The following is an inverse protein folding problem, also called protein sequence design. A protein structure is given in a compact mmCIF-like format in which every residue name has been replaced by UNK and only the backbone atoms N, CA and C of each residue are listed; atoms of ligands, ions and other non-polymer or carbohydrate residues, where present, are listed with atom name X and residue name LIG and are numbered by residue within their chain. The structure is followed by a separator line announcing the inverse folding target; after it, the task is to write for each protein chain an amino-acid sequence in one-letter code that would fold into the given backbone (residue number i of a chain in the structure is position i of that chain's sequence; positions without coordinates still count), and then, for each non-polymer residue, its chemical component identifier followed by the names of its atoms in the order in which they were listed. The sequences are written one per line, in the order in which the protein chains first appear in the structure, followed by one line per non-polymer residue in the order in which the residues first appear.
data_IF_075336504501
#
_entry.id   IF_075336504501
#
_cell.length_a   1.000
_cell.length_b   1.000
_cell.length_c   1.000
_cell.angle_alpha   90.00
_cell.angle_beta   90.00
_cell.angle_gamma   90.00
#
_symmetry.space_group_name_H-M   'P 1'
#
loop_
_entity.id
_entity.type
_entity.pdbx_description
1 polymer ?
#
# COMPACT_ATOMS: atom_id res chain seq x y z
N UNK A 1 -11.25 28.94 -12.02
CA UNK A 1 -10.16 28.22 -12.88
C UNK A 1 -9.64 26.74 -12.22
N UNK A 2 -11.06 25.69 -12.53
CA UNK A 2 -11.17 24.46 -11.82
C UNK A 2 -10.12 23.63 -11.22
N UNK A 3 -10.30 23.50 -9.82
CA UNK A 3 -9.26 23.22 -8.33
C UNK A 3 -8.71 22.13 -9.35
N UNK A 4 -9.16 20.96 -9.60
CA UNK A 4 -8.48 19.88 -9.85
C UNK A 4 -7.59 20.30 -11.12
N UNK A 5 -7.80 21.23 -12.34
CA UNK A 5 -6.79 21.74 -13.20
C UNK A 5 -5.61 22.20 -12.60
N UNK A 6 -6.02 23.16 -11.51
CA UNK A 6 -4.78 23.94 -10.47
C UNK A 6 -4.23 23.13 -10.11
N UNK A 7 -4.36 21.57 -9.21
CA UNK A 7 -3.68 20.77 -8.57
C UNK A 7 -2.87 19.74 -9.63
N UNK A 8 -3.61 19.50 -10.80
CA UNK A 8 -2.54 18.70 -12.08
C UNK A 8 -1.64 19.95 -12.35
N UNK A 9 -1.65 21.34 -12.52
CA UNK A 9 -1.01 21.56 -13.64
C UNK A 9 -0.08 22.17 -12.07
N UNK A 10 -0.36 22.61 -11.13
CA UNK A 10 0.66 22.62 -9.91
C UNK A 10 1.75 21.63 -9.70
N UNK A 11 1.17 20.36 -9.50
CA UNK A 11 1.90 18.73 -9.95
C UNK A 11 3.16 19.28 -11.41
N UNK A 12 2.68 18.91 -12.13
CA UNK A 12 3.41 19.44 -13.36
C UNK A 12 4.51 20.72 -13.31
N UNK A 13 4.03 21.70 -12.71
CA UNK A 13 5.25 22.66 -12.18
C UNK A 13 6.15 22.15 -11.21
N UNK A 14 6.19 21.37 -10.36
CA UNK A 14 6.96 21.02 -9.36
C UNK A 14 7.60 19.85 -10.22
N UNK A 15 7.17 18.62 -10.80
CA UNK A 15 7.96 17.90 -12.00
C UNK A 15 8.89 18.43 -12.58
N UNK A 16 8.38 19.42 -13.18
CA UNK A 16 9.23 20.01 -14.00
C UNK A 16 10.27 21.02 -13.09
N UNK A 17 10.21 21.27 -12.39
CA UNK A 17 11.53 22.36 -11.56
C UNK A 17 12.52 21.03 -11.13
N UNK A 18 11.72 19.88 -11.04
CA UNK A 18 12.61 19.44 -10.49
C UNK A 18 13.85 18.56 -11.09
N UNK A 19 13.24 18.01 -12.53
CA UNK A 19 13.76 18.29 -13.79
C UNK A 19 14.59 19.10 -14.18
N UNK A 20 14.20 20.17 -13.97
CA UNK A 20 15.26 21.18 -14.54
C UNK A 20 16.55 21.32 -13.66
N UNK A 21 16.34 21.10 -12.40
CA UNK A 21 17.23 21.13 -11.41
C UNK A 21 18.32 19.58 -11.57
N UNK A 22 17.41 18.70 -11.98
CA UNK A 22 18.40 17.46 -12.49
C UNK A 22 17.67 16.48 -12.59
N UNK A 23 18.32 15.46 -13.48
CA UNK A 23 17.13 14.85 -14.37
C UNK A 23 17.00 13.75 -12.89
N UNK A 24 15.50 13.51 -13.58
CA UNK A 24 14.60 13.25 -12.46
C UNK A 24 14.11 11.53 -12.71
N UNK A 25 13.52 10.54 -12.14
CA UNK A 25 13.07 9.61 -12.37
C UNK A 25 11.69 9.12 -11.57
N UNK A 26 10.81 9.42 -11.82
CA UNK A 26 9.47 8.83 -10.99
C UNK A 26 8.76 7.77 -10.98
N UNK A 27 9.01 6.86 -9.95
CA UNK A 27 8.57 5.40 -10.25
C UNK A 27 6.87 5.10 -9.06
N UNK A 28 6.03 4.79 -10.29
CA UNK A 28 5.08 4.92 -9.43
C UNK A 28 4.59 2.85 -9.51
N UNK A 29 4.60 2.21 -8.57
CA UNK A 29 4.81 0.89 -8.27
C UNK A 29 3.31 0.85 -7.90
N UNK A 30 2.48 -0.30 -8.73
CA UNK A 30 1.59 -0.90 -8.30
C UNK A 30 -0.11 -0.16 -8.80
N UNK A 31 0.21 0.50 -9.82
CA UNK A 31 -0.52 1.53 -10.42
C UNK A 31 -2.36 0.96 -10.48
N UNK A 32 -2.35 -0.28 -10.69
CA UNK A 32 -3.70 -0.89 -11.15
C UNK A 32 -4.57 -1.06 -9.34
N UNK A 33 -3.89 -0.16 -8.42
CA UNK A 33 -4.54 -0.52 -7.17
C UNK A 33 -4.80 1.43 -6.67
N UNK A 34 -4.27 2.44 -7.83
CA UNK A 34 -4.39 3.68 -7.86
C UNK A 34 -6.07 4.13 -7.71
N UNK A 35 -6.18 5.43 -7.66
CA UNK A 35 -8.02 5.78 -7.85
C UNK A 35 -8.10 6.39 -9.06
N UNK A 36 -8.88 6.56 -9.76
CA UNK A 36 -8.66 7.44 -10.80
C UNK A 36 -8.27 8.41 -10.65
N UNK A 37 -8.43 9.47 -9.85
CA UNK A 37 -7.52 10.54 -9.83
C UNK A 37 -6.06 10.66 -9.46
N UNK A 38 -5.28 9.66 -8.93
CA UNK A 38 -3.91 9.48 -9.07
C UNK A 38 -3.52 9.04 -10.40
N UNK A 39 -4.26 8.05 -11.14
CA UNK A 39 -3.74 7.91 -12.55
C UNK A 39 -4.10 8.53 -13.29
N UNK A 40 -5.20 9.54 -13.13
CA UNK A 40 -5.49 11.00 -14.17
C UNK A 40 -3.67 11.88 -13.96
N UNK A 41 -3.95 11.79 -12.70
CA UNK A 41 -2.12 12.70 -12.55
C UNK A 41 -1.43 12.29 -13.25
N UNK A 42 -0.74 10.83 -13.29
CA UNK A 42 0.22 10.14 -13.79
C UNK A 42 0.20 10.26 -15.32
N UNK A 43 -1.19 10.29 -16.04
CA UNK A 43 -1.56 10.60 -17.17
C UNK A 43 -1.63 11.96 -17.59
N UNK A 44 -1.94 12.82 -16.82
CA UNK A 44 -1.73 14.36 -16.97
C UNK A 44 -0.19 14.64 -17.16
N UNK A 45 0.95 14.00 -16.38
CA UNK A 45 2.38 14.20 -16.18
C UNK A 45 2.85 14.12 -17.39
N UNK A 46 2.62 12.35 -17.22
CA UNK A 46 2.97 11.97 -19.10
C UNK A 46 2.51 12.67 -20.37
N UNK A 47 1.65 13.42 -20.12
CA UNK A 47 0.68 14.34 -21.38
C UNK A 47 1.84 15.29 -21.55
N UNK A 48 1.99 16.13 -20.43
CA UNK A 48 2.27 17.60 -20.11
C UNK A 48 3.36 17.83 -19.92
N UNK A 49 4.41 17.01 -19.42
CA UNK A 49 6.19 17.33 -18.99
C UNK A 49 6.67 17.12 -20.30
N UNK A 50 7.13 18.40 -20.52
CA UNK A 50 8.15 18.35 -22.06
C UNK A 50 9.60 19.36 -21.74
N UNK A 51 10.23 18.88 -22.52
CA UNK A 51 11.13 19.36 -22.94
C UNK A 51 12.70 19.50 -21.35
N UNK A 52 11.93 18.42 -20.47
CA UNK A 52 12.39 18.34 -18.99
C UNK A 52 13.17 16.62 -19.07
N UNK A 53 14.28 16.66 -18.56
CA UNK A 53 14.56 15.58 -18.12
C UNK A 53 14.25 14.27 -16.95
N UNK A 54 13.31 14.55 -17.29
CA UNK A 54 11.88 13.75 -16.55
C UNK A 54 11.20 12.28 -17.50
N UNK A 55 11.92 10.96 -16.62
CA UNK A 55 11.13 9.79 -16.84
C UNK A 55 10.13 9.00 -15.84
N UNK A 56 9.00 8.62 -16.45
CA UNK A 56 8.29 8.82 -15.48
C UNK A 56 7.62 6.87 -15.88
N UNK A 57 8.21 6.01 -14.69
CA UNK A 57 8.28 4.47 -14.58
C UNK A 57 7.17 4.17 -13.98
N UNK A 58 6.53 3.58 -15.12
CA UNK A 58 4.84 3.26 -14.24
C UNK A 58 4.73 1.54 -14.04
N UNK A 59 4.60 1.05 -12.79
CA UNK A 59 4.56 -0.87 -12.62
C UNK A 59 2.93 -0.69 -12.69
N UNK A 60 2.42 -1.77 -13.58
CA UNK A 60 1.22 -2.26 -13.67
C UNK A 60 1.46 -3.89 -14.03
N UNK A 61 -0.24 -4.29 -13.65
CA UNK A 61 -0.53 -5.74 -13.36
C UNK A 61 -1.23 -5.50 -15.01
N UNK A 62 -1.91 -6.25 -15.74
CA UNK A 62 -2.52 -6.25 -17.14
C UNK A 62 -4.20 -5.89 -17.27
N UNK A 63 -4.45 -6.12 -15.41
CA UNK A 63 -5.92 -6.01 -14.92
C UNK A 63 -6.13 -4.34 -15.26
N UNK A 64 -5.28 -3.50 -14.85
CA UNK A 64 -5.51 -1.77 -15.45
C UNK A 64 -6.28 -1.69 -17.27
N UNK A 65 -5.38 -2.59 -17.48
CA UNK A 65 -6.06 -2.01 -19.03
C UNK A 65 -7.55 -2.53 -19.19
N UNK A 66 -8.30 -3.60 -17.84
CA UNK A 66 -9.68 -3.65 -18.17
C UNK A 66 -10.60 -2.49 -18.09
N UNK A 67 -9.75 -1.77 -16.62
CA UNK A 67 -10.34 -0.69 -16.72
C UNK A 67 -10.23 0.46 -17.09
N UNK A 68 -8.54 0.64 -17.76
CA UNK A 68 -8.31 1.76 -18.55
C UNK A 68 -7.94 1.04 -19.89
N UNK A 69 -8.34 0.82 -21.06
CA UNK A 69 -7.85 0.66 -22.10
C UNK A 69 -7.00 1.18 -23.12
N UNK A 70 -6.99 2.21 -22.84
CA UNK A 70 -6.10 3.22 -23.35
C UNK A 70 -4.72 4.22 -22.58
N UNK A 71 -5.09 2.98 -21.20
CA UNK A 71 -3.55 3.39 -20.59
C UNK A 71 -2.13 3.73 -21.46
N UNK A 72 -1.55 4.56 -21.13
CA UNK A 72 0.14 4.49 -22.13
C UNK A 72 -0.31 4.58 -23.75
N UNK A 73 -1.18 4.66 -23.75
CA UNK A 73 -1.76 4.89 -25.52
C UNK A 73 -1.78 6.58 -25.77
N UNK A 74 -1.38 6.46 -27.05
CA UNK A 74 -1.39 8.12 -27.86
C UNK A 74 -0.60 9.05 -26.83
N UNK A 75 0.15 8.65 -26.08
CA UNK A 75 1.05 9.66 -25.35
C UNK A 75 2.83 9.55 -26.31
N UNK A 76 3.23 10.68 -26.67
CA UNK A 76 4.54 10.82 -26.80
C UNK A 76 5.62 10.13 -25.78
N UNK A 77 6.58 9.49 -26.80
CA UNK A 77 7.84 8.82 -26.12
C UNK A 77 7.52 7.83 -25.14
N UNK A 78 5.90 7.53 -25.06
CA UNK A 78 5.66 5.78 -24.42
C UNK A 78 6.55 5.03 -24.64
N UNK A 79 6.67 3.89 -24.07
CA UNK A 79 6.89 2.45 -24.13
C UNK A 79 6.29 1.50 -23.66
N UNK A 80 6.13 0.50 -23.68
CA UNK A 80 5.26 -0.42 -22.78
C UNK A 80 6.19 -1.75 -22.77
N UNK A 81 6.41 -1.91 -21.93
CA UNK A 81 7.46 -3.39 -21.88
C UNK A 81 6.59 -4.57 -21.11
N UNK A 82 6.02 -5.54 -21.92
CA UNK A 82 5.16 -6.79 -21.05
C UNK A 82 6.63 -7.82 -20.27
N UNK A 83 6.46 -8.20 -19.27
CA UNK A 83 7.05 -8.78 -18.94
C UNK A 83 6.71 -10.44 -18.42
N UNK A 84 7.14 -11.46 -19.46
CA UNK A 84 6.61 -12.66 -19.62
C UNK A 84 7.57 -13.46 -18.69
N UNK A 85 6.68 -15.17 -18.21
CA UNK A 85 7.19 -15.57 -17.01
C UNK A 85 8.84 -15.69 -17.23
N UNK A 86 9.53 -15.79 -16.61
CA UNK A 86 11.41 -15.93 -16.18
C UNK A 86 11.19 -17.47 -16.96
N UNK A 87 12.13 -17.61 -17.67
CA UNK A 87 12.91 -18.82 -18.63
C UNK A 87 13.04 -19.95 -17.78
N UNK A 88 13.10 -20.86 -17.84
CA UNK A 88 13.70 -21.82 -17.48
C UNK A 88 15.14 -22.23 -17.17
N UNK A 89 15.99 -21.61 -18.36
CA UNK A 89 16.87 -21.23 -18.28
C UNK A 89 17.52 -20.15 -17.08
N UNK A 90 16.80 -18.88 -16.71
CA UNK A 90 17.48 -17.66 -16.06
C UNK A 90 16.85 -18.25 -14.86
N UNK A 91 15.45 -18.93 -14.62
CA UNK A 91 15.04 -19.49 -13.36
C UNK A 91 16.22 -20.42 -12.84
N UNK A 92 16.50 -21.13 -13.46
CA UNK A 92 17.73 -22.33 -13.21
C UNK A 92 19.23 -20.97 -12.92
N UNK A 93 19.68 -20.51 -13.61
CA UNK A 93 20.34 -19.25 -12.62
C UNK A 93 20.49 -18.31 -11.86
N UNK A 94 19.01 -18.00 -11.58
CA UNK A 94 18.61 -17.45 -10.13
C UNK A 94 18.58 -18.38 -9.28
N UNK A 95 18.28 -19.64 -9.16
CA UNK A 95 18.28 -20.45 -7.98
C UNK A 95 19.78 -20.65 -8.07
N UNK A 96 20.69 -20.83 -9.07
CA UNK A 96 22.15 -20.98 -8.42
C UNK A 96 22.13 -19.36 -7.49
N UNK A 97 22.09 -18.31 -8.17
CA UNK A 97 22.38 -16.89 -7.42
C UNK A 97 22.12 -16.77 -5.97
N UNK A 98 20.57 -17.40 -5.79
CA UNK A 98 19.96 -17.37 -4.35
C UNK A 98 20.65 -18.49 -3.59
N UNK A 99 20.87 -19.61 -4.01
CA UNK A 99 21.24 -20.60 -2.70
C UNK A 99 22.89 -20.60 -2.35
N UNK A 100 23.56 -20.07 -3.20
CA UNK A 100 25.02 -19.82 -3.57
C UNK A 100 26.08 -21.14 -3.34
N UNK A 101 25.37 -22.32 -4.13
CA UNK A 101 25.86 -23.26 -3.84
C UNK A 101 25.25 -23.95 -4.97
N UNK A 102 26.02 -25.19 -5.23
CA UNK A 102 25.02 -25.79 -6.42
C UNK A 102 24.26 -26.91 -6.02
N UNK A 103 22.85 -26.43 -6.45
CA UNK A 103 21.43 -27.46 -6.08
C UNK A 103 21.68 -28.67 -7.27
N UNK A 104 21.22 -30.10 -6.82
CA UNK A 104 21.37 -30.93 -7.59
C UNK A 104 20.34 -31.16 -8.76
N UNK A 105 20.98 -31.25 -9.97
CA UNK A 105 20.21 -31.42 -11.11
C UNK A 105 18.39 -31.91 -10.82
N UNK A 106 18.32 -33.01 -10.31
CA UNK A 106 16.67 -33.20 -10.05
C UNK A 106 15.67 -32.43 -9.33
N UNK A 107 17.01 -31.50 -8.28
CA UNK A 107 15.91 -31.22 -7.48
C UNK A 107 15.63 -29.21 -8.32
N UNK A 108 17.02 -28.79 -8.61
CA UNK A 108 16.93 -28.36 -9.54
C UNK A 108 15.64 -27.62 -10.42
N UNK A 109 15.56 -28.73 -11.51
CA UNK A 109 14.30 -28.91 -12.34
C UNK A 109 13.24 -29.10 -11.55
N UNK A 110 13.16 -29.75 -10.69
CA UNK A 110 11.44 -29.92 -10.11
C UNK A 110 10.98 -28.00 -9.16
N UNK A 111 12.37 -27.35 -8.97
CA UNK A 111 12.56 -26.06 -8.56
C UNK A 111 12.11 -25.16 -9.33
N UNK A 112 12.29 -25.13 -10.59
CA UNK A 112 12.21 -24.41 -12.30
C UNK A 112 10.75 -25.02 -12.47
N UNK A 113 10.76 -26.21 -12.58
CA UNK A 113 9.23 -26.58 -13.37
C UNK A 113 7.68 -26.45 -12.35
N UNK A 114 7.83 -26.24 -11.04
CA UNK A 114 6.66 -25.72 -9.72
C UNK A 114 6.78 -24.21 -9.89
N UNK A 115 7.74 -23.77 -9.73
CA UNK A 115 7.99 -22.13 -10.17
C UNK A 115 7.16 -21.38 -11.32
N UNK A 116 6.95 -22.36 -12.49
CA UNK A 116 6.68 -21.83 -13.37
C UNK A 116 7.30 -20.57 -14.16
N UNK A 117 8.38 -19.99 -14.12
CA UNK A 117 8.90 -18.49 -14.36
C UNK A 117 8.46 -17.64 -13.35
N UNK A 118 7.98 -17.98 -12.32
CA UNK A 118 7.48 -17.06 -11.18
C UNK A 118 8.05 -16.99 -10.59
N UNK A 119 9.21 -15.41 -10.42
CA UNK A 119 10.33 -15.28 -10.35
C UNK A 119 9.98 -15.63 -7.93
N UNK A 120 8.88 -14.81 -7.26
CA UNK A 120 8.78 -14.73 -6.03
C UNK A 120 8.79 -16.42 -5.61
N UNK A 121 7.90 -17.35 -6.69
CA UNK A 121 7.90 -18.69 -6.10
C UNK A 121 8.99 -19.27 -6.42
N UNK A 122 9.97 -18.79 -6.79
CA UNK A 122 11.11 -19.48 -7.70
C UNK A 122 11.79 -19.40 -5.73
N UNK A 123 12.14 -17.77 -5.27
CA UNK A 123 12.88 -17.32 -4.36
C UNK A 123 12.49 -17.97 -3.02
N UNK A 124 11.16 -18.76 -2.50
CA UNK A 124 10.87 -19.45 -1.52
C UNK A 124 10.63 -20.90 -1.80
N UNK A 125 10.76 -21.28 -2.68
CA UNK A 125 11.16 -22.52 -3.03
C UNK A 125 12.47 -23.13 -3.14
N UNK A 126 13.36 -21.97 -3.61
CA UNK A 126 14.46 -22.21 -3.12
C UNK A 126 15.36 -22.01 -1.83
N UNK A 127 14.35 -21.07 -1.15
CA UNK A 127 15.11 -20.56 0.21
C UNK A 127 14.22 -21.80 1.11
N UNK A 128 12.90 -22.21 0.60
CA UNK A 128 12.75 -23.68 1.62
C UNK A 128 13.55 -24.83 1.02
N UNK A 129 14.17 -25.00 0.24
CA UNK A 129 15.40 -25.80 -0.39
C UNK A 129 16.37 -25.98 0.60
N UNK A 130 17.21 -24.49 0.94
CA UNK A 130 18.00 -24.47 1.65
C UNK A 130 17.98 -24.66 3.08
N UNK A 131 16.67 -24.18 3.67
CA UNK A 131 16.21 -24.26 4.77
C UNK A 131 15.67 -25.89 5.23
N UNK A 132 15.59 -26.81 4.48
CA UNK A 132 15.63 -28.35 4.40
C UNK A 132 15.42 -28.94 3.13
N UNK A 133 16.83 -29.64 2.64
CA UNK A 133 17.28 -30.32 1.52
C UNK A 133 16.41 -31.68 1.08
N UNK A 134 15.83 -31.79 2.09
CA UNK A 134 15.39 -33.41 1.76
C UNK A 134 13.56 -33.52 1.85
N UNK A 135 13.63 -31.84 2.15
CA UNK A 135 12.01 -31.78 1.83
C UNK A 135 11.35 -31.99 0.37
N UNK A 136 12.05 -32.16 -0.48
CA UNK A 136 12.14 -31.90 -1.79
C UNK A 136 10.86 -33.04 -2.67
N UNK A 137 10.55 -34.11 -1.75
CA UNK A 137 9.65 -35.06 -2.20
C UNK A 137 8.15 -34.28 -2.64
N UNK A 138 7.45 -33.33 -1.53
CA UNK A 138 6.90 -32.74 -1.95
C UNK A 138 6.70 -31.11 -1.83
N UNK A 139 6.91 -30.44 -2.70
CA UNK A 139 7.36 -29.23 -3.09
C UNK A 139 5.77 -28.80 -3.08
N UNK A 140 5.33 -27.62 -2.10
CA UNK A 140 4.58 -26.74 -2.39
C UNK A 140 3.87 -26.40 -3.70
N UNK A 141 2.67 -26.03 -4.41
CA UNK A 141 2.16 -25.94 -5.69
C UNK A 141 1.69 -24.53 -5.81
N UNK A 142 2.16 -23.85 -5.02
CA UNK A 142 1.51 -22.31 -4.50
C UNK A 142 2.48 -21.58 -3.68
N UNK A 143 2.47 -19.95 -4.17
CA UNK A 143 3.36 -19.06 -3.50
C UNK A 143 3.24 -19.13 -2.38
N UNK A 144 1.59 -19.10 -2.10
CA UNK A 144 1.20 -19.20 -0.83
C UNK A 144 1.31 -20.46 0.15
N UNK A 145 1.18 -21.61 -0.64
CA UNK A 145 1.75 -23.01 -0.15
C UNK A 145 3.27 -23.02 0.76
N UNK A 146 4.13 -22.48 -0.28
CA UNK A 146 5.62 -22.19 0.07
C UNK A 146 5.68 -21.35 1.14
N UNK A 147 5.28 -20.40 1.34
CA UNK A 147 5.22 -19.12 2.27
C UNK A 147 5.22 -19.69 3.54
N UNK A 148 3.22 -20.43 3.83
CA UNK A 148 2.92 -20.94 4.93
C UNK A 148 3.94 -22.27 5.14
N UNK A 149 4.60 -22.76 4.30
CA UNK A 149 5.49 -24.59 4.51
C UNK A 149 6.88 -23.65 5.17
N UNK A 150 7.16 -22.38 4.83
CA UNK A 150 8.57 -21.98 5.34
C UNK A 150 8.28 -21.37 6.50
N UNK A 151 7.16 -20.75 7.16
CA UNK A 151 6.62 -20.05 8.16
C UNK A 151 6.07 -21.39 9.53
N UNK A 152 6.08 -22.60 8.65
CA UNK A 152 5.51 -23.52 9.70
C UNK A 152 6.56 -23.97 10.32
N UNK A 153 7.74 -24.32 9.34
CA UNK A 153 9.00 -24.50 9.87
C UNK A 153 9.51 -23.85 10.49
N UNK A 154 9.37 -22.45 11.25
CA UNK A 154 9.86 -21.37 12.15
C UNK A 154 9.89 -22.00 13.60
N UNK A 155 11.04 -21.61 14.10
CA UNK A 155 10.51 -22.26 15.77
C UNK A 155 9.63 -21.39 16.24
N UNK A 156 8.66 -21.50 17.27
CA UNK A 156 7.61 -20.81 17.91
C UNK A 156 7.95 -19.25 18.13
N UNK A 157 8.74 -18.96 18.87
CA UNK A 157 9.25 -17.74 18.74
C UNK A 157 9.43 -16.77 17.47
N UNK A 158 9.78 -16.95 16.77
CA UNK A 158 9.76 -16.63 15.21
C UNK A 158 8.57 -16.45 14.57
N UNK A 159 8.12 -17.95 14.87
CA UNK A 159 6.82 -17.40 13.76
C UNK A 159 5.45 -16.89 14.85
N UNK A 160 5.43 -16.69 16.08
CA UNK A 160 5.03 -15.68 16.46
C UNK A 160 5.27 -14.12 16.63
N UNK A 161 6.42 -14.03 16.23
CA UNK A 161 7.00 -12.59 16.12
C UNK A 161 6.60 -11.97 14.87
N UNK A 162 6.63 -13.23 14.07
CA UNK A 162 6.21 -12.83 12.13
C UNK A 162 4.42 -12.50 12.71
N UNK A 163 4.05 -13.51 12.98
CA UNK A 163 2.39 -13.35 12.58
C UNK A 163 2.14 -11.98 13.55
N UNK A 164 2.38 -11.77 14.58
CA UNK A 164 2.51 -10.29 14.96
C UNK A 164 2.20 -9.64 14.05
N UNK A 165 4.38 -9.11 13.89
CA UNK A 165 4.28 -8.04 12.93
C UNK A 165 3.08 -8.13 11.61
N UNK A 166 2.35 -9.32 11.07
CA UNK A 166 1.39 -9.07 10.10
C UNK A 166 0.02 -8.47 10.36
N UNK A 167 -0.34 -8.52 11.85
CA UNK A 167 -0.90 -7.69 12.34
C UNK A 167 -1.03 -6.26 12.17
N UNK A 168 0.32 -5.67 12.68
CA UNK A 168 0.88 -3.93 12.58
C UNK A 168 0.78 -3.81 11.21
N UNK A 169 1.15 -4.21 10.14
CA UNK A 169 1.10 -3.77 8.80
C UNK A 169 2.46 -4.03 8.02
N UNK A 170 2.60 -4.08 6.90
CA UNK A 170 3.61 -4.17 5.99
C UNK A 170 5.41 -3.49 6.53
N UNK A 171 4.53 -2.55 7.20
CA UNK A 171 6.17 -1.80 7.68
C UNK A 171 5.58 -1.59 9.53
N UNK A 172 6.58 -2.11 10.27
CA UNK A 172 6.13 -2.58 11.78
C UNK A 172 7.70 -1.80 12.20
N UNK A 173 7.25 -1.75 13.61
CA UNK A 173 8.44 -1.65 14.64
C UNK A 173 8.85 -2.07 15.71
N UNK A 174 9.78 -2.46 16.11
CA UNK A 174 10.24 -3.36 17.20
C UNK A 174 9.49 -3.12 18.54
N UNK A 175 9.21 -1.98 18.99
CA UNK A 175 8.03 -1.49 20.44
C UNK A 175 7.12 -2.14 20.14
N UNK A 176 6.34 -2.11 18.86
CA UNK A 176 5.37 -2.64 19.03
C UNK A 176 5.20 -4.58 18.70
N UNK A 177 5.92 -4.57 18.74
CA UNK A 177 6.12 -6.16 18.55
C UNK A 177 6.38 -6.30 20.11
N UNK A 178 7.10 -5.82 21.11
CA UNK A 178 7.55 -5.98 22.66
C UNK A 178 5.90 -5.71 23.37
N UNK A 179 5.01 -5.16 22.69
CA UNK A 179 4.35 -4.43 23.56
C UNK A 179 2.84 -5.36 23.25
N UNK A 180 2.97 -5.91 22.10
CA UNK A 180 2.03 -7.31 21.54
C UNK A 180 2.62 -8.31 22.92
N UNK A 181 3.32 -8.59 23.39
CA UNK A 181 4.19 -10.08 24.28
C UNK A 181 4.60 -10.66 23.84
N UNK A 182 5.88 -10.67 23.30
CA UNK A 182 7.49 -10.65 22.36
C UNK A 182 8.10 -10.56 23.37
N UNK A 183 8.64 -10.82 24.56
CA UNK A 183 9.73 -9.88 25.57
C UNK A 183 11.07 -10.09 25.50
N UNK A 184 11.01 -11.86 25.74
CA UNK A 184 12.08 -12.19 25.73
C UNK A 184 13.18 -12.48 24.85
N UNK A 185 12.98 -12.18 23.77
CA UNK A 185 13.48 -12.37 22.46
C UNK A 185 13.72 -12.09 20.45
N UNK A 186 12.46 -10.60 21.09
CA UNK A 186 12.58 -10.38 19.70
C UNK A 186 13.59 -10.04 18.88
N UNK A 187 14.81 -9.35 19.32
CA UNK A 187 15.54 -9.08 18.51
C UNK A 187 16.25 -10.45 17.83
N UNK A 188 16.77 -11.44 19.16
CA UNK A 188 17.21 -12.73 18.34
C UNK A 188 16.10 -13.07 17.12
N UNK A 189 14.54 -13.22 17.53
CA UNK A 189 13.78 -13.61 16.84
C UNK A 189 13.80 -12.55 15.48
N UNK A 190 13.66 -11.37 15.43
CA UNK A 190 13.68 -10.77 14.13
C UNK A 190 15.08 -10.89 13.88
N UNK A 191 16.12 -10.77 14.06
CA UNK A 191 17.55 -10.87 13.38
C UNK A 191 17.90 -12.28 12.77
N UNK A 192 16.78 -13.47 13.47
CA UNK A 192 17.01 -14.85 12.73
C UNK A 192 15.95 -15.03 11.31
N UNK A 193 14.46 -13.72 11.63
CA UNK A 193 13.77 -13.57 10.33
C UNK A 193 14.67 -13.09 9.63
N UNK A 194 15.12 -12.11 9.83
CA UNK A 194 15.57 -11.04 8.56
C UNK A 194 17.09 -11.95 7.45
N UNK A 195 17.43 -12.99 8.44
CA UNK A 195 18.51 -14.01 8.12
C UNK A 195 17.76 -15.01 6.73
N UNK A 196 16.69 -14.86 7.23
CA UNK A 196 15.39 -15.68 6.32
C UNK A 196 14.97 -15.28 5.36
N UNK A 197 15.06 -13.43 5.12
CA UNK A 197 14.72 -13.09 4.04
C UNK A 197 13.28 -12.78 4.77
N UNK A 198 12.37 -13.26 5.45
CA UNK A 198 10.88 -12.60 5.89
C UNK A 198 10.74 -11.45 5.95
N UNK A 199 11.76 -10.61 6.51
CA UNK A 199 11.97 -9.14 6.80
C UNK A 199 12.89 -8.45 6.59
N UNK A 200 13.07 -7.48 6.44
CA UNK A 200 14.00 -6.35 6.69
C UNK A 200 14.34 -5.02 7.32
N UNK A 201 14.98 -4.83 7.75
CA UNK A 201 15.46 -3.80 8.44
C UNK A 201 15.60 -2.43 7.50
N UNK A 202 14.84 -1.63 7.68
CA UNK A 202 14.78 -0.23 7.02
C UNK A 202 15.72 0.80 7.76
N UNK A 203 16.57 1.05 6.74
CA UNK A 203 17.86 2.40 7.13
C UNK A 203 17.35 3.48 7.72
N UNK A 204 16.01 3.89 7.83
CA UNK A 204 15.77 4.81 8.31
C UNK A 204 14.08 4.26 9.29
N UNK A 205 14.31 5.04 10.80
CA UNK A 205 13.07 4.92 11.21
C UNK A 205 11.92 5.96 11.36
N UNK A 206 10.52 5.76 11.07
CA UNK A 206 9.96 6.65 10.90
C UNK A 206 9.22 7.43 12.37
N UNK A 207 9.70 6.11 13.66
CA UNK A 207 9.36 6.26 14.87
C UNK A 207 11.05 6.34 15.34
N UNK A 208 10.83 7.90 16.19
CA UNK A 208 12.40 8.16 16.59
C UNK A 208 12.46 7.55 17.77
N UNK A 209 14.04 6.61 17.79
CA UNK A 209 14.50 5.91 18.39
C UNK A 209 13.88 4.23 18.85
N UNK A 210 13.10 3.93 17.69
CA UNK A 210 12.74 2.42 17.32
C UNK A 210 12.98 1.72 16.01
N UNK A 211 13.35 0.54 16.07
CA UNK A 211 13.99 0.22 14.60
C UNK A 211 12.59 -0.46 13.94
N UNK A 212 12.73 0.14 12.61
CA UNK A 212 11.48 0.18 11.73
C UNK A 212 12.43 -1.64 10.95
N UNK A 213 11.18 -2.17 10.43
CA UNK A 213 11.47 -3.69 9.54
C UNK A 213 10.36 -3.43 8.81
N UNK A 214 10.33 -4.20 7.44
CA UNK A 214 9.03 -4.27 6.40
C UNK A 214 9.30 -5.78 5.99
N UNK A 215 8.32 -6.17 5.74
CA UNK A 215 8.08 -7.60 5.43
C UNK A 215 8.63 -7.44 3.74
N UNK A 216 9.91 -8.44 3.54
CA UNK A 216 10.34 -8.64 2.18
C UNK A 216 9.52 -8.78 0.74
N UNK A 217 8.50 -9.39 1.39
CA UNK A 217 7.17 -9.18 0.18
C UNK A 217 5.87 -9.45 0.63
N UNK A 218 5.04 -8.83 0.33
CA UNK A 218 3.59 -7.92 1.20
C UNK A 218 2.89 -9.58 1.02
N UNK A 219 3.04 -10.22 0.12
CA UNK A 219 2.44 -11.94 -0.17
C UNK A 219 3.16 -12.40 1.26
N UNK A 220 3.73 -12.36 1.95
CA UNK A 220 4.57 -13.07 3.44
C UNK A 220 3.94 -12.64 4.50
N UNK A 221 3.49 -11.46 4.45
CA UNK A 221 2.54 -10.61 5.42
C UNK A 221 0.95 -10.98 5.30
N UNK A 222 0.50 -11.13 4.04
CA UNK A 222 -0.60 -11.21 3.52
C UNK A 222 -0.96 -12.65 3.69
N UNK A 223 0.17 -14.06 4.26
CA UNK A 223 -0.21 -15.60 4.23
C UNK A 223 -0.30 -16.07 5.38
N UNK A 224 0.67 -14.46 6.63
CA UNK A 224 0.92 -14.92 7.94
C UNK A 224 -0.52 -14.35 8.52
N UNK A 225 -0.66 -13.70 7.69
CA UNK A 225 -2.01 -12.69 8.57
C UNK A 225 -3.17 -13.43 8.40
N UNK A 226 -3.09 -14.21 7.27
CA UNK A 226 -4.38 -14.86 7.18
C UNK A 226 -4.43 -16.26 7.84
N UNK A 227 -3.25 -17.05 8.38
CA UNK A 227 -3.37 -17.91 9.08
C UNK A 227 -3.27 -18.14 10.56
N UNK A 228 -3.92 -16.87 11.11
CA UNK A 228 -4.43 -16.44 12.11
C UNK A 228 -5.72 -16.55 12.60
N UNK A 229 -6.14 -17.39 13.57
CA UNK A 229 -7.22 -17.73 14.04
C UNK A 229 -7.96 -16.36 14.48
N UNK A 230 -9.35 -16.30 13.89
CA UNK A 230 -10.13 -14.87 14.43
C UNK A 230 -10.13 -14.47 15.91
N UNK A 231 -9.94 -15.43 17.42
CA UNK A 231 -9.49 -14.82 18.18
C UNK A 231 -8.39 -14.16 18.37
N UNK A 232 -7.30 -14.87 17.85
CA UNK A 232 -5.61 -13.89 17.62
C UNK A 232 -5.72 -13.37 17.13
N UNK A 233 -6.16 -12.92 15.84
CA UNK A 233 -6.52 -11.61 15.39
C UNK A 233 -6.73 -10.40 16.34
N UNK A 234 -7.88 -10.57 16.51
CA UNK A 234 -8.83 -10.02 17.36
C UNK A 234 -8.08 -9.05 18.84
N UNK A 235 -7.42 -10.30 19.37
CA UNK A 235 -6.16 -9.71 20.79
C UNK A 235 -4.76 -9.02 20.13
N UNK A 236 -4.51 -9.28 19.03
CA UNK A 236 -3.31 -9.04 18.85
C UNK A 236 -3.65 -7.39 17.84
N UNK A 237 -4.59 -7.04 17.49
CA UNK A 237 -5.00 -6.40 16.90
C UNK A 237 -5.27 -4.83 17.92
N UNK A 238 -6.09 -5.43 19.15
CA UNK A 238 -6.03 -4.90 20.70
C UNK A 238 -4.92 -3.64 20.94
N UNK A 239 -3.86 -4.91 21.12
CA UNK A 239 -2.50 -4.80 21.47
C UNK A 239 -2.08 -3.89 21.07
N UNK A 240 -2.43 -3.84 19.34
CA UNK A 240 -1.51 -2.98 18.45
C UNK A 240 -2.21 -1.72 18.77
N UNK A 241 -3.31 -1.50 18.92
CA UNK A 241 -4.46 -0.31 18.85
C UNK A 241 -4.08 0.56 20.23
N UNK A 242 -3.74 -0.07 21.42
CA UNK A 242 -3.42 0.18 22.86
C UNK A 242 -1.81 0.81 22.44
N UNK A 243 -0.85 0.21 22.11
CA UNK A 243 0.45 -0.04 21.85
C UNK A 243 0.56 1.54 21.35
N UNK A 244 -0.19 1.67 20.32
CA UNK A 244 -0.43 3.23 19.11
C UNK A 244 -0.92 4.34 20.18
N UNK A 245 -2.42 4.15 20.87
CA UNK A 245 -2.89 4.82 22.08
C UNK A 245 -1.54 5.45 23.48
N UNK A 246 -0.64 4.64 23.33
CA UNK A 246 0.40 4.71 24.83
C UNK A 246 1.86 5.82 23.90
N UNK A 247 1.99 5.54 23.03
CA UNK A 247 3.04 6.21 22.20
C UNK A 247 2.73 7.82 21.35
N UNK A 248 1.34 8.39 21.18
CA UNK A 248 0.93 9.03 21.01
C UNK A 248 0.74 9.58 22.04
N UNK A 249 0.54 8.90 23.22
CA UNK A 249 -0.30 10.23 24.46
C UNK A 249 -1.70 10.15 24.23
N UNK A 250 -2.51 9.47 23.43
CA UNK A 250 -4.21 9.10 23.06
C UNK A 250 -4.25 10.35 22.58
N UNK A 251 -3.95 11.66 22.09
CA UNK A 251 -4.34 12.49 20.90
C UNK A 251 -4.03 12.73 19.51
N UNK A 252 -3.03 12.14 19.23
CA UNK A 252 -2.74 11.88 17.99
C UNK A 252 -3.43 11.77 16.62
N UNK A 253 -4.44 12.73 16.24
CA UNK A 253 -5.13 13.02 15.37
C UNK A 253 -4.70 12.25 14.05
N UNK A 254 -3.22 12.33 13.84
CA UNK A 254 -2.85 11.60 12.67
C UNK A 254 -2.65 10.51 12.50
N UNK A 255 -2.80 9.17 13.83
CA UNK A 255 -2.55 8.18 13.58
C UNK A 255 -4.47 7.49 13.81
N UNK A 256 -5.49 8.38 13.65
CA UNK A 256 -7.08 8.45 14.49
C UNK A 256 -7.42 7.16 13.39
N UNK A 257 -7.30 7.58 11.87
CA UNK A 257 -7.82 6.38 10.66
C UNK A 257 -7.06 5.04 10.81
N UNK A 258 -5.51 4.87 11.39
CA UNK A 258 -4.92 3.69 12.12
C UNK A 258 -5.40 2.77 13.10
N UNK A 259 -6.03 3.64 14.22
CA UNK A 259 -6.63 3.11 15.51
C UNK A 259 -7.56 2.72 15.32
N UNK A 260 -8.69 3.48 14.21
CA UNK A 260 -10.12 2.59 14.04
C UNK A 260 -10.13 1.39 13.19
N UNK A 261 -9.04 1.72 12.01
CA UNK A 261 -8.78 0.33 11.32
C UNK A 261 -8.48 -1.22 12.77
N UNK A 262 -7.31 -0.92 13.46
CA UNK A 262 -7.23 -1.85 14.90
C UNK A 262 -8.26 -2.06 15.77
N UNK A 263 -8.99 -0.82 16.41
CA UNK A 263 -9.86 -1.20 17.01
C UNK A 263 -11.18 -1.71 15.86
N UNK A 264 -11.05 -1.63 15.15
CA UNK A 264 -12.69 -2.56 14.39
C UNK A 264 -12.11 -3.44 14.17
N UNK A 265 -10.84 -3.98 13.95
CA UNK A 265 -10.29 -5.52 13.78
C UNK A 265 -10.50 -6.12 14.90
N UNK A 266 -10.50 -5.50 16.21
CA UNK A 266 -10.03 -5.96 17.26
C UNK A 266 -12.00 -6.32 17.95
N UNK A 267 -12.72 -5.77 17.35
CA UNK A 267 -14.16 -5.51 17.41
C UNK A 267 -14.52 -5.22 18.73
N UNK A 268 -13.92 -3.83 18.78
CA UNK A 268 -14.59 -2.64 19.74
C UNK A 268 -14.79 -1.36 19.07
N UNK A 269 -15.76 -1.64 18.30
CA UNK A 269 -16.77 -0.92 17.51
C UNK A 269 -17.02 0.68 18.39
N UNK A 270 -17.02 1.01 19.12
CA UNK A 270 -17.44 2.00 20.33
C UNK A 270 -15.80 3.16 19.49
N UNK A 271 -14.51 2.65 20.31
CA UNK A 271 -13.70 2.88 20.32
C UNK A 271 -13.39 3.13 18.04
N UNK A 272 -13.54 2.27 17.94
CA UNK A 272 -13.31 2.41 16.00
C UNK A 272 -14.01 3.39 15.45
N UNK A 273 -15.59 3.75 15.96
CA UNK A 273 -16.42 5.03 15.59
C UNK A 273 -15.70 6.07 15.42
N UNK A 274 -15.31 6.08 17.43
CA UNK A 274 -14.59 7.43 17.84
C UNK A 274 -13.54 7.86 17.21
N UNK A 275 -12.52 6.83 17.02
CA UNK A 275 -11.76 7.08 16.00
C UNK A 275 -11.55 7.46 14.15
N UNK A 276 -13.13 6.93 14.06
CA UNK A 276 -12.92 7.43 12.22
C UNK A 276 -13.49 8.83 12.09
N UNK A 277 -14.30 9.19 13.41
CA UNK A 277 -14.49 10.99 13.71
C UNK A 277 -14.07 11.97 13.39
N UNK A 278 -12.68 11.35 14.58
CA UNK A 278 -11.51 11.89 14.62
C UNK A 278 -10.52 11.94 13.35
N UNK A 279 -10.45 11.08 12.89
CA UNK A 279 -9.89 11.30 11.37
C UNK A 279 -10.73 11.79 10.55
N UNK A 280 -12.20 12.14 10.34
CA UNK A 280 -13.64 12.84 9.46
C UNK A 280 -13.07 14.36 9.69
N UNK A 281 -12.88 14.35 11.22
CA UNK A 281 -12.94 15.62 11.80
C UNK A 281 -11.60 16.70 11.04
N UNK A 282 -9.94 15.79 11.10
CA UNK A 282 -8.75 16.41 10.41
C UNK A 282 -9.06 16.22 8.76
N UNK A 283 -9.52 15.79 8.26
CA UNK A 283 -10.45 15.47 6.83
C UNK A 283 -11.05 17.26 6.74
N UNK A 284 -11.58 17.01 7.26
CA UNK A 284 -12.45 18.43 6.93
C UNK A 284 -11.70 19.52 7.39
N UNK A 285 -11.01 19.59 8.36
CA UNK A 285 -9.64 20.99 8.68
C UNK A 285 -9.08 20.97 7.50
N UNK A 286 -8.47 19.59 6.88
CA UNK A 286 -7.74 19.69 5.22
C UNK A 286 -8.32 19.93 4.43
N UNK A 287 -9.59 20.20 4.40
CA UNK A 287 -10.55 20.55 2.91
C UNK A 287 -10.37 19.24 2.49
N UNK A 288 -10.38 17.81 2.82
CA UNK A 288 -10.42 16.55 1.88
C UNK A 288 -12.10 16.34 2.48
N UNK A 289 -12.75 16.89 1.06
CA UNK A 289 -14.08 16.09 1.30
C UNK A 289 -14.81 14.71 0.91
N UNK A 290 -13.92 14.22 -0.20
CA UNK A 290 -13.97 13.08 -0.43
C UNK A 290 -13.86 12.27 0.26
N UNK A 291 -12.32 12.52 1.29
CA UNK A 291 -12.09 11.46 2.56
C UNK A 291 -12.57 11.26 3.32
N UNK A 292 -13.41 12.89 3.79
CA UNK A 292 -14.15 13.25 4.94
C UNK A 292 -15.61 12.31 4.49
N UNK A 293 -16.17 12.25 3.57
CA UNK A 293 -17.39 11.63 2.98
C UNK A 293 -17.02 10.03 3.11
N UNK A 294 -16.01 9.43 2.81
CA UNK A 294 -15.49 7.97 2.91
C UNK A 294 -15.20 7.47 4.29
N UNK A 295 -14.97 8.29 5.25
CA UNK A 295 -14.77 8.30 7.12
C UNK A 295 -15.95 7.91 7.56
N UNK A 296 -16.79 8.85 6.92
CA UNK A 296 -18.26 9.73 7.77
C UNK A 296 -19.13 8.27 7.26
N UNK A 297 -19.27 7.82 5.96
CA UNK A 297 -19.75 6.58 5.70
C UNK A 297 -19.46 5.11 6.24
N UNK A 298 -17.98 4.76 6.43
CA UNK A 298 -17.61 4.20 7.50
C UNK A 298 -17.87 4.09 8.56
N UNK A 299 -17.68 5.24 9.56
CA UNK A 299 -18.05 5.41 10.34
C UNK A 299 -20.13 4.86 10.89
N UNK A 300 -20.80 5.57 10.03
CA UNK A 300 -21.98 5.17 9.66
C UNK A 300 -22.43 3.94 9.51
N UNK A 301 -21.59 2.65 8.95
CA UNK A 301 -21.91 1.57 9.25
C UNK A 301 -21.38 0.43 9.94
N UNK A 302 -20.28 0.95 11.00
CA UNK A 302 -20.33 0.25 12.53
C UNK A 302 -20.99 1.29 13.49
N UNK A 303 -21.68 2.34 13.51
CA UNK A 303 -22.42 2.76 14.42
C UNK A 303 -23.87 1.95 14.80
N UNK A 304 -23.90 1.47 16.32
CA UNK A 304 -25.12 0.56 16.25
C UNK A 304 -26.69 1.92 16.95
N UNK A 305 -25.49 2.65 17.93
CA UNK A 305 -26.60 3.44 18.62
C UNK A 305 -27.39 4.41 17.81
N UNK A 306 -28.62 4.77 17.98
CA UNK A 306 -29.66 5.60 17.66
C UNK A 306 -29.28 6.98 17.16
N UNK A 307 -28.68 7.38 18.74
CA UNK A 307 -28.23 8.26 18.59
C UNK A 307 -27.32 9.24 17.95
N UNK A 308 -26.06 8.49 18.17
CA UNK A 308 -25.14 8.34 17.41
C UNK A 308 -25.08 8.23 15.64
N UNK A 309 -25.95 7.52 15.60
CA UNK A 309 -26.03 7.21 14.20
C UNK A 309 -26.46 8.22 13.39
N UNK A 310 -28.06 8.85 14.47
CA UNK A 310 -28.25 10.41 13.61
C UNK A 310 -27.58 11.14 13.85
N UNK A 311 -26.13 11.21 14.62
CA UNK A 311 -25.41 12.75 14.48
C UNK A 311 -24.37 12.12 13.10
N UNK A 312 -23.77 10.82 13.21
CA UNK A 312 -22.72 10.64 12.00
C UNK A 312 -23.47 10.52 11.04
N UNK A 313 -24.73 10.17 11.18
CA UNK A 313 -25.82 10.78 9.64
C UNK A 313 -25.85 12.33 9.09
N UNK A 314 -26.32 13.09 10.32
CA UNK A 314 -26.05 14.30 9.81
C UNK A 314 -24.75 15.24 9.28
N UNK A 315 -23.58 14.80 10.43
CA UNK A 315 -22.29 14.98 9.36
C UNK A 315 -21.58 14.70 7.99
N UNK A 316 -22.56 13.35 7.74
CA UNK A 316 -22.06 12.68 6.41
C UNK A 316 -22.65 13.50 5.27
N UNK A 317 -23.78 13.88 5.78
CA UNK A 317 -24.99 14.43 4.75
C UNK A 317 -24.62 16.30 4.85
N UNK A 318 -24.00 16.93 5.78
CA UNK A 318 -23.59 18.31 5.33
C UNK A 318 -22.06 18.09 4.64
N UNK A 319 -21.41 16.56 5.14
CA UNK A 319 -19.86 16.80 4.20
C UNK A 319 -20.36 16.60 2.41
N UNK A 320 -21.55 16.27 2.23
CA UNK A 320 -22.12 15.56 0.95
C UNK A 320 -22.32 17.30 0.44
N UNK A 321 -22.93 17.90 1.26
CA UNK A 321 -23.81 19.14 0.76
C UNK A 321 -22.37 20.26 0.07
N UNK A 322 -21.45 20.06 1.37
CA UNK A 322 -20.03 20.78 0.80
C UNK A 322 -19.98 19.91 -0.17
N UNK A 323 -19.45 19.01 -0.78
CA UNK A 323 -18.90 18.66 -1.53
C UNK A 323 -19.70 18.54 -3.25
N UNK A 324 -20.70 18.85 -2.93
CA UNK A 324 -21.65 19.08 -4.42
C UNK A 324 -21.54 20.60 -4.53
N UNK A 325 -21.58 21.66 -3.86
CA UNK A 325 -21.38 22.77 -3.68
C UNK A 325 -20.21 23.02 -4.02
N UNK A 326 -18.77 22.78 -3.93
CA UNK A 326 -17.74 22.25 -4.24
C UNK A 326 -17.56 21.98 -6.02
N UNK A 327 -18.22 21.03 -6.01
CA UNK A 327 -18.26 20.43 -7.34
C UNK A 327 -19.20 21.25 -8.60
N UNK A 328 -20.20 21.66 -8.13
CA UNK A 328 -21.06 23.20 -8.65
C UNK A 328 -20.53 24.33 -8.89
N UNK A 329 -19.47 24.58 -7.74
CA UNK A 329 -18.26 26.11 -8.29
C UNK A 329 -17.85 25.97 -9.13
N UNK A 330 -17.28 24.40 -8.64
CA UNK A 330 -15.87 24.36 -10.17
C UNK A 330 -16.28 24.32 -11.63
N UNK A 331 -17.48 23.80 -11.73
CA UNK A 331 -18.23 23.37 -12.77
C UNK A 331 -19.11 24.62 -13.54
N UNK A 332 -19.16 25.77 -13.07
CA UNK A 332 -19.31 27.41 -13.48
C UNK A 332 -18.07 27.95 -14.35
N UNK A 333 -17.88 27.91 -15.07
CA UNK A 333 -17.04 29.53 -15.72
C UNK A 333 -17.94 30.19 -15.73
N UNK A 334 -17.51 31.91 -15.23
CA UNK A 334 -17.86 32.78 -15.56
C UNK A 334 -18.34 32.95 -17.36
N UNK A 335 -19.04 33.30 -17.67
CA UNK A 335 -19.74 34.14 -18.71
C UNK A 335 -19.76 35.49 -18.53
N UNK A 336 -18.39 36.18 -18.78
CA UNK A 336 -18.45 37.29 -18.99
C UNK A 336 -19.31 38.17 -19.71
N UNK A 337 -19.82 39.11 -19.31
CA UNK A 337 -20.47 39.92 -20.28
C UNK A 337 -19.83 40.29 -21.77
N UNK A 338 -20.59 39.39 -22.98
CA UNK A 338 -20.48 39.86 -24.10
C UNK A 338 -20.45 41.33 -24.73
N UNK A 339 -19.36 42.28 -24.56
CA UNK A 339 -19.35 43.45 -24.91
C UNK A 339 -18.42 43.78 -26.07
N UNK A 340 -19.63 43.14 -27.47
CA UNK A 340 -19.78 43.57 -28.71
C UNK A 340 -20.43 44.65 -29.01
N UNK A 341 -19.35 45.74 -29.21
CA UNK A 341 -20.25 47.15 -29.88
C UNK A 341 -19.91 46.73 -31.12
N UNK A 342 -20.55 47.67 -32.30
CA UNK A 342 -20.18 47.46 -33.75
C UNK A 342 -19.37 48.71 -34.13
N UNK A 343 -18.59 48.57 -34.89
CA UNK A 343 -18.24 49.38 -35.65
C UNK A 343 -18.63 49.81 -37.18
N UNK A 344 -19.56 50.46 -37.45
CA UNK A 344 -19.89 51.29 -38.32
C UNK A 344 -18.43 52.11 -39.23
N UNK A 345 -18.83 51.86 -40.90
CA UNK A 345 -17.30 52.00 -41.39
C UNK A 345 -17.08 54.04 -41.63
N UNK A 346 -15.83 53.78 -42.23
CA UNK A 346 -15.28 55.33 -42.53
C UNK A 346 -14.79 54.88 -43.84
N UNK A 347 -15.05 55.18 -44.53
CA UNK A 347 -14.54 55.66 -46.44
C UNK A 347 -13.45 54.04 -46.97
#
# INVERSE_FOLDING_TARGET
MDEQLLLLFSARRLVERLGREQPTLLIFEDIHWADAGQLDLIAYLAAHVRETPVLLLALARPELLDDRPGWGTGLHATTSIGLDPVSPADSAALVGQLTGAEVPAPALGRLVEVAGGNPLFLEELAAGWMEDPDRSAELPTTVRAAIAARVDALPPEQRSALLAASVVGKVFWRGALQAAGTVDSIDRSLDALEARDFVRREATSRVQGDVEFSFRHALIRDVCYSTLPRAQRRSAHESVARYIEQVSGGQDRELAWLLSHHWQEAGDLVRAVGYLLLAAERAEEARAEKETIELLQRALRLVTEVGERSRVGLKLALARVRFEDFEQGAVKPARGPACARPLLPLD
#
